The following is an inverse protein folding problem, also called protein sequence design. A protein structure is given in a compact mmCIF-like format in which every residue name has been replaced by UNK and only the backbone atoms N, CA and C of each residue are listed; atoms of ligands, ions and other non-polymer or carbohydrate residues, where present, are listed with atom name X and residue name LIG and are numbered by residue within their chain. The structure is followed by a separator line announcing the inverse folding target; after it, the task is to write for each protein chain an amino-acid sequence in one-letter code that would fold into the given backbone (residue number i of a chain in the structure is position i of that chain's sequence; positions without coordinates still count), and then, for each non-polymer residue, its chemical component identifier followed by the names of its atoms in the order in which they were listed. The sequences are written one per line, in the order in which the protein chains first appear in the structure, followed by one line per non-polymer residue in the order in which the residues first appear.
data_IF_994684749322
#
_entry.id   IF_994684749322
#
_cell.length_a   1.000
_cell.length_b   1.000
_cell.length_c   1.000
_cell.angle_alpha   90.00
_cell.angle_beta   90.00
_cell.angle_gamma   90.00
#
_symmetry.space_group_name_H-M   'P 1'
#
loop_
_entity.id
_entity.type
_entity.pdbx_description
1 polymer ?
#
# COMPACT_ATOMS: atom_id res chain seq x y z
N UNK A 1 -14.62 -16.62 -19.08
CA UNK A 1 -15.38 -16.90 -19.43
C UNK A 1 -15.25 -17.05 -19.80
N UNK A 2 -14.75 -16.66 -19.34
CA UNK A 2 -15.00 -17.17 -19.80
C UNK A 2 -14.90 -16.36 -19.45
N UNK A 3 -15.02 -16.67 -18.30
CA UNK A 3 -14.87 -16.77 -18.33
C UNK A 3 -15.26 -16.88 -18.35
N UNK A 4 -15.09 -16.51 -17.53
CA UNK A 4 -15.10 -16.82 -17.54
C UNK A 4 -15.10 -16.76 -17.13
N UNK A 5 -14.91 -16.71 -16.25
CA UNK A 5 -15.39 -16.72 -16.40
C UNK A 5 -15.18 -16.98 -16.19
N UNK A 6 -14.83 -16.36 -15.72
CA UNK A 6 -15.18 -17.01 -15.92
C UNK A 6 -14.90 -16.20 -14.81
N UNK A 7 -15.13 -16.52 -14.83
CA UNK A 7 -15.16 -16.70 -15.18
C UNK A 7 -15.16 -16.65 -14.60
N UNK A 8 -14.89 -16.87 -14.22
CA UNK A 8 -15.10 -17.14 -13.44
C UNK A 8 -15.13 -17.40 -13.49
N UNK A 9 -15.69 -17.06 -12.90
CA UNK A 9 -15.72 -17.16 -12.26
C UNK A 9 -15.39 -16.92 -11.68
N UNK A 10 -15.75 -16.68 -11.77
CA UNK A 10 -15.49 -16.69 -10.76
C UNK A 10 -15.16 -15.86 -10.75
N UNK A 11 -15.37 -16.18 -10.49
CA UNK A 11 -14.76 -15.70 -9.65
C UNK A 11 -14.40 -15.24 -9.47
N UNK A 12 -14.84 -15.12 -9.41
CA UNK A 12 -14.58 -14.62 -9.01
C UNK A 12 -14.24 -14.38 -8.05
N UNK A 13 -14.24 -14.97 -8.25
CA UNK A 13 -13.71 -14.78 -7.37
C UNK A 13 -12.89 -14.46 -7.00
N UNK A 14 -12.89 -15.10 -7.24
CA UNK A 14 -12.57 -15.06 -6.13
C UNK A 14 -11.63 -13.75 -6.55
N UNK A 15 -11.10 -13.22 -7.27
CA UNK A 15 -10.36 -12.94 -7.46
C UNK A 15 -10.03 -11.76 -7.03
N UNK A 16 -10.06 -11.56 -6.28
CA UNK A 16 -9.81 -10.47 -6.06
C UNK A 16 -8.47 -10.46 -5.22
N UNK A 17 -7.90 -10.94 -4.60
CA UNK A 17 -7.06 -11.24 -4.41
C UNK A 17 -5.54 -10.67 -4.88
N UNK A 18 -5.66 -11.03 -6.93
CA UNK A 18 -5.07 -10.59 -7.27
C UNK A 18 -4.62 -9.35 -7.66
N UNK A 19 -5.88 -8.73 -7.48
CA UNK A 19 -5.48 -7.16 -7.71
C UNK A 19 -4.30 -6.18 -6.85
N UNK A 20 -4.17 -7.30 -5.13
CA UNK A 20 -3.27 -6.57 -4.67
C UNK A 20 -1.89 -7.31 -4.38
N UNK A 21 -1.16 -6.98 -5.50
CA UNK A 21 0.25 -7.28 -5.74
C UNK A 21 1.57 -7.01 -5.41
N UNK A 22 1.36 -5.36 -5.60
CA UNK A 22 2.10 -4.64 -5.60
C UNK A 22 2.62 -4.50 -4.06
N UNK A 23 4.40 -4.41 -3.67
CA UNK A 23 4.66 -4.00 -2.53
C UNK A 23 4.46 -2.67 -2.22
N UNK A 24 4.05 -2.10 -0.84
CA UNK A 24 3.46 -0.56 -0.56
C UNK A 24 5.18 -0.34 -0.34
N UNK A 25 5.66 0.85 -0.97
CA UNK A 25 7.08 1.19 -0.32
C UNK A 25 7.29 1.53 1.20
N UNK A 26 5.68 1.88 1.54
CA UNK A 26 6.28 2.42 3.08
C UNK A 26 6.36 1.16 3.84
N UNK A 27 5.51 -0.18 3.91
CA UNK A 27 5.53 -1.09 5.29
C UNK A 27 6.28 -2.25 4.35
N UNK A 28 6.21 -2.38 3.30
CA UNK A 28 6.64 -3.52 2.51
C UNK A 28 5.31 -4.41 2.04
N UNK A 29 3.96 -4.09 2.58
CA UNK A 29 3.07 -5.28 2.78
C UNK A 29 2.32 -5.57 1.19
N UNK A 30 1.79 -6.73 0.93
CA UNK A 30 1.38 -6.22 -0.70
C UNK A 30 -0.26 -5.83 -0.86
N UNK A 31 -0.11 -4.71 -0.55
CA UNK A 31 -1.49 -4.07 -0.49
C UNK A 31 -2.11 -3.32 -1.90
N UNK A 32 -0.85 -3.29 -2.64
CA UNK A 32 -1.25 -2.24 -3.90
C UNK A 32 -2.00 -2.83 -4.99
N UNK A 33 -2.45 -2.12 -5.93
CA UNK A 33 -3.28 -2.98 -6.94
C UNK A 33 -2.27 -2.98 -8.30
N UNK A 34 -1.57 -1.35 -7.97
CA UNK A 34 -0.51 -0.97 -9.50
C UNK A 34 0.66 -0.03 -8.58
N UNK A 35 1.34 0.10 -8.90
CA UNK A 35 2.63 0.87 -8.84
C UNK A 35 2.42 2.58 -9.05
N UNK A 36 2.78 3.65 -8.07
CA UNK A 36 2.78 4.82 -8.33
C UNK A 36 1.37 5.17 -8.95
N UNK A 37 0.21 4.41 -8.06
CA UNK A 37 -1.13 5.41 -8.29
C UNK A 37 -2.37 6.00 -7.93
N UNK A 38 -1.40 6.41 -6.81
CA UNK A 38 -2.01 7.31 -5.16
C UNK A 38 -3.06 6.18 -4.95
N UNK A 39 -2.97 5.04 -4.84
CA UNK A 39 -3.55 4.46 -3.82
C UNK A 39 -2.88 4.74 -2.38
N UNK A 40 -3.89 4.48 -1.02
CA UNK A 40 -3.83 4.71 0.09
C UNK A 40 -3.63 3.06 0.87
N UNK A 41 -2.22 2.77 1.61
CA UNK A 41 -2.33 1.64 1.94
C UNK A 41 -3.12 1.36 3.13
N UNK A 42 -3.59 0.28 2.99
CA UNK A 42 -4.44 0.10 4.14
C UNK A 42 -4.07 -0.07 5.91
N UNK A 43 -2.81 -0.70 5.30
CA UNK A 43 -1.72 -0.89 6.48
C UNK A 43 -1.22 -0.11 6.65
N UNK A 44 -0.35 0.84 6.29
CA UNK A 44 0.09 1.93 7.14
C UNK A 44 -0.18 3.59 6.36
N UNK A 45 -1.15 3.11 5.73
CA UNK A 45 -1.77 4.68 5.23
C UNK A 45 -1.00 5.53 4.36
N UNK A 46 0.13 5.36 3.92
CA UNK A 46 1.22 5.67 3.18
C UNK A 46 0.11 5.82 1.72
N UNK A 47 0.40 6.97 0.78
CA UNK A 47 -0.71 6.97 -0.45
C UNK A 47 0.96 7.09 -1.11
N UNK A 48 0.99 5.78 -1.95
CA UNK A 48 1.47 5.77 -3.26
C UNK A 48 2.39 6.99 -4.27
N UNK A 49 2.70 7.84 -4.19
CA UNK A 49 3.36 8.51 -4.78
C UNK A 49 4.48 8.57 -5.80
N UNK A 50 4.92 7.83 -5.74
CA UNK A 50 6.05 7.03 -6.63
C UNK A 50 7.15 7.36 -5.83
N UNK A 51 7.52 7.82 -5.11
CA UNK A 51 8.69 8.01 -4.10
C UNK A 51 9.17 6.53 -3.77
N UNK A 52 11.17 6.14 -4.28
CA UNK A 52 11.23 4.71 -4.09
C UNK A 52 12.38 5.21 -3.18
N UNK A 53 13.15 3.66 -3.16
CA UNK A 53 14.60 3.87 -2.31
C UNK A 53 16.05 4.99 -2.65
N UNK A 54 15.52 5.68 -3.91
CA UNK A 54 16.26 6.43 -4.23
C UNK A 54 16.20 8.21 -3.79
N UNK A 55 14.88 8.42 -3.67
CA UNK A 55 14.74 9.64 -3.30
C UNK A 55 13.41 9.29 -2.11
N UNK A 56 13.65 8.44 -1.07
CA UNK A 56 12.66 8.12 -0.11
C UNK A 56 13.28 9.63 1.14
N UNK A 57 14.45 9.67 0.81
CA UNK A 57 14.28 10.75 1.60
C UNK A 57 14.08 12.25 1.28
N UNK A 58 13.30 12.33 0.17
CA UNK A 58 12.90 13.85 -0.30
C UNK A 58 11.21 13.85 0.21
N UNK A 59 11.28 15.13 0.17
CA UNK A 59 9.47 16.08 0.49
C UNK A 59 9.42 15.95 -0.56
N UNK A 60 8.32 15.49 -1.29
CA UNK A 60 7.73 15.61 -2.33
C UNK A 60 5.98 16.59 -1.87
N UNK A 61 6.06 17.03 -0.95
CA UNK A 61 4.52 17.96 -1.17
C UNK A 61 3.55 17.69 -1.67
N UNK A 62 3.37 16.34 -1.82
CA UNK A 62 2.39 15.83 -2.72
C UNK A 62 1.44 15.60 -1.89
N UNK A 63 0.00 14.14 -2.15
CA UNK A 63 -0.52 13.71 -1.55
C UNK A 63 -0.06 12.99 0.08
N UNK A 64 0.93 13.09 0.01
CA UNK A 64 1.50 12.57 1.56
C UNK A 64 2.11 14.12 2.23
N UNK A 65 2.12 15.15 1.96
CA UNK A 65 2.61 16.22 2.66
C UNK A 65 3.79 16.99 2.66
N UNK A 66 4.50 16.86 4.01
CA UNK A 66 5.82 17.16 4.51
C UNK A 66 6.46 15.83 4.81
N UNK A 67 5.51 14.49 4.58
CA UNK A 67 6.27 13.60 4.82
C UNK A 67 6.64 12.85 3.55
N UNK A 68 8.33 12.48 4.18
CA UNK A 68 9.03 11.53 3.31
C UNK A 68 8.53 10.45 3.44
N UNK A 69 9.15 9.40 2.55
CA UNK A 69 9.11 7.86 2.35
C UNK A 69 9.93 7.35 3.91
N UNK A 70 11.15 8.34 3.85
CA UNK A 70 12.01 7.62 4.75
C UNK A 70 11.33 7.82 6.28
N UNK A 71 10.91 9.35 6.03
CA UNK A 71 10.13 9.26 7.91
C UNK A 71 9.19 8.06 8.03
N UNK A 72 7.94 8.34 6.80
CA UNK A 72 7.31 7.26 7.00
C UNK A 72 7.56 5.54 7.35
N UNK A 73 8.37 5.16 6.76
CA UNK A 73 9.21 4.07 6.63
C UNK A 73 9.56 3.85 8.71
N UNK A 74 10.07 4.82 8.81
CA UNK A 74 10.90 5.06 10.47
C UNK A 74 9.22 4.95 11.30
N UNK A 75 8.38 5.68 11.11
CA UNK A 75 7.19 5.81 11.71
C UNK A 75 6.58 4.60 11.76
N UNK A 76 6.31 3.67 10.23
CA UNK A 76 5.84 2.32 10.53
C UNK A 76 6.76 1.42 11.55
N UNK A 77 7.82 1.20 11.95
CA UNK A 77 8.49 0.73 11.98
C UNK A 77 8.55 1.06 14.14
N UNK A 78 8.25 2.43 14.07
CA UNK A 78 8.07 2.52 15.00
C UNK A 78 6.68 2.10 15.88
N UNK A 79 5.30 2.71 15.14
CA UNK A 79 3.97 2.27 15.44
C UNK A 79 3.32 2.15 14.81
N UNK A 80 3.64 1.07 13.66
CA UNK A 80 2.52 0.39 13.12
C UNK A 80 1.51 1.20 11.93
N UNK A 81 2.09 2.45 11.51
CA UNK A 81 1.49 3.50 10.90
C UNK A 81 2.67 4.42 10.22
N UNK A 82 2.43 5.14 8.93
CA UNK A 82 3.01 6.27 8.14
C UNK A 82 3.66 7.47 9.10
N UNK A 83 2.51 7.52 10.22
CA UNK A 83 2.69 8.33 10.91
C UNK A 83 1.35 8.50 11.89
N UNK A 84 2.14 8.67 13.66
CA UNK A 84 1.17 8.28 14.49
C UNK A 84 -0.15 9.14 13.90
N UNK A 85 -0.50 9.93 13.97
CA UNK A 85 -1.98 10.38 13.47
C UNK A 85 -2.69 9.11 12.37
N UNK A 86 -2.03 8.20 12.00
CA UNK A 86 -2.94 7.58 11.11
C UNK A 86 -3.49 6.27 11.67
N UNK A 87 -2.98 5.94 12.94
CA UNK A 87 -3.24 5.10 13.58
C UNK A 87 -4.46 4.34 13.54
N UNK A 88 -5.77 5.07 13.98
CA UNK A 88 -6.97 4.83 13.85
C UNK A 88 -7.64 4.49 12.50
N UNK A 89 -6.82 4.96 11.63
CA UNK A 89 -7.49 4.44 10.35
C UNK A 89 -6.41 3.00 9.88
N UNK A 90 -5.41 2.16 10.60
CA UNK A 90 -4.44 1.39 9.95
C UNK A 90 -5.20 -0.04 9.97
N UNK A 91 -5.00 -1.22 9.48
CA UNK A 91 -4.93 -2.26 10.23
C UNK A 91 -3.79 -3.28 10.11
N UNK A 92 -3.85 -4.62 10.75
CA UNK A 92 -2.60 -5.56 10.10
C UNK A 92 -2.58 -5.53 8.92
N UNK A 93 -1.78 -6.36 8.53
CA UNK A 93 -2.06 -7.42 7.13
C UNK A 93 -2.60 -8.50 7.28
N UNK A 94 -3.00 -8.90 6.02
CA UNK A 94 -3.76 -10.26 5.98
C UNK A 94 -2.29 -11.26 5.59
N UNK A 95 -2.86 -12.26 5.71
CA UNK A 95 -1.55 -13.89 5.11
C UNK A 95 -1.22 -13.12 3.97
N UNK A 96 -2.27 -12.87 3.13
CA UNK A 96 -2.53 -12.96 1.54
C UNK A 96 -1.61 -11.77 1.55
N UNK A 97 -1.16 -10.45 2.23
CA UNK A 97 -0.48 -9.19 2.09
C UNK A 97 1.25 -9.77 2.37
N UNK A 98 1.48 -10.69 2.96
CA UNK A 98 3.01 -11.00 3.40
C UNK A 98 3.92 -10.54 2.43
#
# INVERSE_FOLDING_TARGET
MQLSAVNRAGANSVHLDVSNQYRCPCCGYRTLAAPEALELCPVCWWEDDGQEDEDASEVWLTVNGPLSLSEARMHFAECGAAHPRFLPYVRKPSSLEQ
#
